data_IF_488856211588
#
_entry.id   IF_488856211588
#
_cell.length_a   1.000
_cell.length_b   1.000
_cell.length_c   1.000
_cell.angle_alpha   90.00
_cell.angle_beta   90.00
_cell.angle_gamma   90.00
#
_symmetry.space_group_name_H-M   'P 1'
#
loop_
_entity.id
_entity.type
_entity.pdbx_description
1 polymer ?
#
# COMPACT_ATOMS: atom_id res chain seq x y z
N UNK A 1 21.98 21.46 13.53
CA UNK A 1 23.47 20.88 13.35
C UNK A 1 23.98 20.12 12.63
N UNK A 2 24.60 20.75 11.61
CA UNK A 2 24.68 20.17 10.38
C UNK A 2 26.88 19.31 10.49
N UNK A 3 26.55 18.73 10.56
CA UNK A 3 27.88 18.15 10.53
C UNK A 3 28.16 17.45 9.25
N UNK A 4 29.22 18.09 8.43
CA UNK A 4 29.10 17.71 7.42
C UNK A 4 30.56 16.10 7.18
N UNK A 5 29.13 15.08 7.21
CA UNK A 5 29.89 14.01 7.23
C UNK A 5 29.79 13.21 5.53
N UNK A 6 29.83 13.40 5.05
CA UNK A 6 29.32 13.33 3.38
C UNK A 6 29.21 11.61 3.28
N UNK A 7 30.53 11.21 3.59
CA UNK A 7 30.12 9.51 3.34
C UNK A 7 29.17 8.88 3.83
N UNK A 8 28.91 9.46 5.80
CA UNK A 8 28.28 8.57 6.34
C UNK A 8 26.51 8.86 6.41
N UNK A 9 26.00 9.98 5.52
CA UNK A 9 25.71 10.77 4.99
C UNK A 9 24.86 9.64 3.47
N UNK A 10 25.66 9.41 2.97
CA UNK A 10 25.69 8.73 1.78
C UNK A 10 25.27 6.95 2.21
N UNK A 11 25.70 6.86 3.28
CA UNK A 11 25.34 4.86 3.77
C UNK A 11 23.68 5.48 4.29
N UNK A 12 23.48 6.46 5.30
CA UNK A 12 22.47 6.71 5.69
C UNK A 12 21.44 6.48 4.83
N UNK A 13 21.06 7.18 3.68
CA UNK A 13 20.28 7.57 2.75
C UNK A 13 20.64 6.19 1.72
N UNK A 14 21.55 5.23 1.66
CA UNK A 14 21.62 3.97 0.88
C UNK A 14 20.36 2.91 1.16
N UNK A 15 20.84 2.73 2.73
CA UNK A 15 20.05 2.14 3.73
C UNK A 15 18.47 2.26 3.79
N UNK A 16 18.58 3.80 3.94
CA UNK A 16 17.09 4.14 3.99
C UNK A 16 16.56 3.84 2.91
N UNK A 17 16.99 4.20 1.60
CA UNK A 17 16.69 3.61 0.30
C UNK A 17 16.68 1.70 0.12
N UNK A 18 17.48 0.66 0.74
CA UNK A 18 17.71 0.02 0.43
C UNK A 18 15.74 -0.56 1.60
N UNK A 19 15.99 -0.20 2.89
CA UNK A 19 15.16 -0.47 3.49
C UNK A 19 13.43 0.07 2.76
N UNK A 20 13.23 0.91 2.20
CA UNK A 20 12.33 1.62 1.60
C UNK A 20 11.56 0.62 0.19
N UNK A 21 12.80 0.18 -0.35
CA UNK A 21 12.76 -0.80 -1.78
C UNK A 21 12.11 -2.24 -1.05
N UNK A 22 12.65 -2.73 0.08
CA UNK A 22 12.04 -3.75 0.83
C UNK A 22 10.76 -3.74 1.33
N UNK A 23 10.87 -2.46 1.81
CA UNK A 23 9.06 -2.59 2.41
C UNK A 23 8.21 -2.23 1.08
N UNK A 24 7.85 -1.33 0.05
CA UNK A 24 7.22 -1.45 -1.31
C UNK A 24 7.35 -2.41 -2.23
N UNK A 25 8.50 -3.42 -2.13
CA UNK A 25 8.29 -4.62 -3.07
C UNK A 25 6.86 -5.63 -3.20
N UNK A 26 6.62 -6.26 -1.78
CA UNK A 26 5.16 -6.48 -2.22
C UNK A 26 4.54 -5.54 -2.63
N UNK A 27 3.92 -4.62 -2.15
CA UNK A 27 2.89 -3.93 -2.42
C UNK A 27 2.80 -3.57 -4.23
N UNK A 28 4.14 -3.37 -4.57
CA UNK A 28 4.56 -3.50 -6.18
C UNK A 28 3.83 -4.79 -6.62
N UNK A 29 4.06 -6.27 -6.30
CA UNK A 29 3.70 -7.52 -6.81
C UNK A 29 2.22 -7.05 -6.30
N UNK A 30 2.03 -7.21 -5.34
CA UNK A 30 0.32 -7.07 -5.70
C UNK A 30 -0.43 -6.21 -6.55
N UNK A 31 0.38 -4.83 -6.72
CA UNK A 31 -0.34 -4.08 -7.39
C UNK A 31 0.05 -4.79 -9.23
N UNK A 32 0.85 -5.07 -9.51
CA UNK A 32 1.10 -5.86 -10.60
C UNK A 32 0.41 -7.38 -11.09
N UNK A 33 -0.24 -8.12 -9.55
CA UNK A 33 -0.67 -9.00 -10.00
C UNK A 33 -2.20 -8.56 -9.84
N UNK A 34 -2.76 -7.39 -9.57
CA UNK A 34 -4.03 -7.17 -10.09
C UNK A 34 -4.28 -6.93 -11.13
N UNK A 35 -3.54 -6.41 -11.85
CA UNK A 35 -3.41 -5.90 -13.40
C UNK A 35 -3.27 -7.75 -14.06
N UNK A 36 -3.20 -8.39 -13.56
CA UNK A 36 -3.56 -9.86 -14.36
C UNK A 36 -5.08 -10.44 -14.66
N UNK A 37 -4.96 -11.09 -15.44
CA UNK A 37 -6.70 -12.20 -15.69
C UNK A 37 -6.15 -13.21 -14.63
N UNK A 38 -7.45 -14.16 -14.34
CA UNK A 38 -7.01 -15.20 -13.10
C UNK A 38 -6.14 -16.42 -13.43
N UNK A 39 -5.82 -16.37 -15.13
CA UNK A 39 -4.85 -17.25 -15.83
C UNK A 39 -3.66 -17.28 -15.34
N UNK A 40 -3.05 -16.04 -15.87
CA UNK A 40 -1.88 -15.33 -15.79
C UNK A 40 -1.79 -14.73 -14.38
N UNK A 41 -1.96 -14.41 -13.35
CA UNK A 41 -2.27 -14.78 -12.00
C UNK A 41 -1.64 -15.89 -11.23
N UNK A 42 -1.95 -17.32 -12.08
CA UNK A 42 -2.32 -18.37 -10.95
C UNK A 42 -0.84 -19.12 -11.87
N UNK A 43 -0.28 -18.42 -13.27
CA UNK A 43 0.70 -19.20 -13.79
C UNK A 43 2.33 -19.26 -13.31
N UNK A 44 2.85 -20.52 -12.96
CA UNK A 44 4.13 -20.31 -12.13
C UNK A 44 5.46 -20.62 -13.03
N UNK A 45 6.44 -19.62 -13.04
CA UNK A 45 6.29 -18.24 -12.09
C UNK A 45 5.03 -16.94 -13.18
N UNK A 46 4.51 -16.06 -12.20
CA UNK A 46 4.01 -15.03 -12.43
C UNK A 46 4.48 -14.33 -13.36
N UNK A 47 4.16 -13.37 -14.01
CA UNK A 47 4.74 -12.42 -14.68
C UNK A 47 4.79 -11.12 -13.85
N UNK A 48 5.99 -10.67 -13.77
CA UNK A 48 6.26 -9.53 -13.06
C UNK A 48 6.10 -8.20 -13.56
N UNK A 49 5.82 -8.23 -15.23
CA UNK A 49 4.94 -6.97 -15.71
C UNK A 49 3.98 -6.93 -15.80
N UNK A 50 3.25 -5.58 -15.83
CA UNK A 50 2.00 -5.20 -15.78
C UNK A 50 1.10 -5.71 -16.72
N UNK A 51 0.04 -6.25 -16.45
CA UNK A 51 -1.29 -6.89 -17.09
C UNK A 51 -2.04 -5.79 -18.16
N UNK A 52 -2.70 -5.87 -18.85
CA UNK A 52 -3.89 -5.17 -19.28
C UNK A 52 -4.94 -4.76 -18.82
N UNK A 53 -5.24 -5.67 -17.35
CA UNK A 53 -7.00 -5.58 -16.79
C UNK A 53 -7.28 -5.07 -15.70
N UNK A 54 -5.99 -4.49 -15.20
CA UNK A 54 -5.98 -3.52 -13.81
C UNK A 54 -7.64 -3.22 -13.97
N UNK A 55 -7.78 -2.16 -14.34
CA UNK A 55 -9.31 -1.35 -14.72
C UNK A 55 -10.76 -2.21 -14.78
N UNK A 56 -10.54 -3.17 -15.22
CA UNK A 56 -11.84 -4.62 -15.22
C UNK A 56 -11.61 -4.69 -13.96
N UNK A 57 -10.35 -5.05 -13.50
CA UNK A 57 -10.46 -6.08 -12.32
C UNK A 57 -10.93 -5.35 -10.94
N UNK A 58 -10.42 -3.51 -10.90
CA UNK A 58 -10.80 -2.72 -9.97
C UNK A 58 -12.56 -2.38 -9.66
N UNK A 59 -12.85 -2.43 -11.35
CA UNK A 59 -14.29 -2.33 -11.33
C UNK A 59 -14.89 -3.23 -10.68
N UNK A 60 -14.88 -4.56 -11.14
CA UNK A 60 -15.30 -6.39 -10.81
C UNK A 60 -14.79 -6.08 -9.05
N UNK A 61 -14.06 -5.88 -8.98
CA UNK A 61 -13.72 -6.25 -7.34
C UNK A 61 -14.79 -5.11 -6.75
N UNK A 62 -15.20 -3.74 -6.94
CA UNK A 62 -15.68 -2.73 -6.32
C UNK A 62 -16.87 -2.73 -6.52
N UNK A 63 -17.58 -3.65 -7.40
CA UNK A 63 -18.87 -4.43 -7.83
C UNK A 63 -19.40 -5.60 -6.42
N UNK A 64 -18.37 -7.07 -6.81
CA UNK A 64 -18.46 -7.90 -6.56
C UNK A 64 -18.52 -7.79 -4.56
N UNK A 65 -17.48 -7.28 -4.33
CA UNK A 65 -16.81 -7.14 -3.11
C UNK A 65 -17.83 -5.71 -2.20
N UNK A 66 -19.05 -5.08 -3.16
CA UNK A 66 -19.65 -3.90 -2.35
C UNK A 66 -18.96 -3.14 -1.50
N UNK A 67 -17.64 -2.30 -2.30
CA UNK A 67 -16.75 -1.92 -1.69
C UNK A 67 -17.27 -0.64 -1.22
N UNK A 68 -18.31 0.18 -2.04
CA UNK A 68 -18.60 1.52 -1.70
C UNK A 68 -19.20 1.57 -0.38
N UNK A 69 -19.96 0.77 0.35
CA UNK A 69 -20.88 0.82 1.80
C UNK A 69 -19.70 0.41 3.10
N UNK A 70 -18.87 -1.06 2.30
CA UNK A 70 -17.81 -1.16 3.72
C UNK A 70 -16.57 -0.17 4.09
N UNK A 71 -15.97 0.67 2.50
CA UNK A 71 -15.02 1.54 2.57
C UNK A 71 -15.55 2.58 3.45
N UNK A 72 -16.76 2.87 3.16
CA UNK A 72 -17.29 4.52 4.36
C UNK A 72 -17.69 3.71 5.51
N UNK A 73 -18.46 2.42 6.00
CA UNK A 73 -18.57 2.16 7.18
C UNK A 73 -16.96 2.00 8.39
N UNK A 74 -15.97 1.30 6.99
CA UNK A 74 -14.29 1.46 7.94
C UNK A 74 -13.95 2.65 8.17
N UNK A 75 -14.15 3.79 7.18
CA UNK A 75 -13.59 5.38 7.66
C UNK A 75 -14.40 5.92 9.16
N UNK A 76 -15.73 5.92 8.87
CA UNK A 76 -16.69 6.24 10.01
C UNK A 76 -16.17 5.52 11.22
N UNK A 77 -16.18 4.20 10.97
CA UNK A 77 -15.19 3.78 12.29
C UNK A 77 -13.40 4.35 12.67
N UNK A 78 -12.74 4.19 11.68
CA UNK A 78 -11.50 4.77 12.08
C UNK A 78 -11.46 5.96 12.28
N UNK A 79 -12.04 7.27 11.84
CA UNK A 79 -12.36 8.09 12.10
C UNK A 79 -12.95 8.51 13.52
N UNK A 80 -14.22 7.88 13.55
CA UNK A 80 -14.41 8.09 14.90
C UNK A 80 -13.70 7.49 16.23
N UNK A 81 -13.12 6.53 15.86
CA UNK A 81 -12.10 6.09 16.70
C UNK A 81 -10.93 7.07 16.86
N UNK A 82 -10.18 7.72 16.25
CA UNK A 82 -9.01 8.39 16.30
C UNK A 82 -9.55 9.45 16.85
N UNK A 83 -10.58 10.02 16.27
CA UNK A 83 -11.09 11.06 17.34
C UNK A 83 -11.43 10.94 18.69
N UNK A 84 -11.96 10.35 18.95
CA UNK A 84 -12.78 10.46 20.42
C UNK A 84 -11.28 9.73 21.19
N UNK A 85 -10.17 8.84 20.78
CA UNK A 85 -9.11 8.49 21.25
C UNK A 85 -8.30 9.77 21.22
N UNK A 86 -8.27 10.61 20.35
CA UNK A 86 -7.45 11.87 20.61
C UNK A 86 -7.94 13.24 21.70
N UNK A 87 -9.29 13.38 21.84
CA UNK A 87 -10.70 14.13 22.42
C UNK A 87 -10.03 13.44 23.95
N UNK A 88 -10.34 12.13 24.32
CA UNK A 88 -10.41 11.23 25.64
C UNK A 88 -8.75 12.15 26.47
N UNK A 89 -7.94 11.90 24.95
CA UNK A 89 -6.39 12.24 25.61
C UNK A 89 -5.91 13.44 26.47
N UNK A 90 -6.69 14.58 25.08
CA UNK A 90 -6.70 16.04 25.34
C UNK A 90 -7.38 16.37 26.66
N UNK A 91 -8.34 15.67 27.18
CA UNK A 91 -9.24 15.78 28.52
C UNK A 91 -8.26 15.49 29.49
N UNK A 92 -7.80 14.27 29.64
CA UNK A 92 -7.10 13.78 30.89
C UNK A 92 -5.81 13.81 30.56
#
# INVERSE_FOLDING_TARGET
>A
MVERTPILNFFTHLILFAGFVFCVAPFVIVAIAASHNLKDVNDVPMSLLPGSDFWVNIKTAWTTADLGPKLLNSFIMAFGVAAGKVIISALT
#
